data_IF_683418332981
#
_entry.id   IF_683418332981
#
_cell.length_a   1.000
_cell.length_b   1.000
_cell.length_c   1.000
_cell.angle_alpha   90.00
_cell.angle_beta   90.00
_cell.angle_gamma   90.00
#
_symmetry.space_group_name_H-M   'P 1'
#
loop_
_entity.id
_entity.type
_entity.pdbx_description
1 polymer ?
#
# COMPACT_ATOMS: atom_id res chain seq x y z
N UNK A 1 -3.79 -10.23 4.83
CA UNK A 1 -3.71 -10.97 3.14
C UNK A 1 -3.99 -12.10 3.29
N UNK A 2 -5.60 -12.69 2.87
CA UNK A 2 -5.92 -13.94 2.79
C UNK A 2 -4.93 -14.98 2.10
N UNK A 3 -4.77 -16.05 1.69
CA UNK A 3 -4.93 -17.30 0.33
C UNK A 3 -3.34 -16.61 -0.22
N UNK A 4 -3.47 -16.60 -1.45
CA UNK A 4 -1.86 -16.58 -2.17
C UNK A 4 -0.88 -15.52 -2.29
N UNK A 5 -1.69 -14.44 -1.84
CA UNK A 5 -0.96 -13.28 -1.48
C UNK A 5 -0.13 -13.44 -0.09
N UNK A 6 -0.32 -14.08 0.64
CA UNK A 6 0.10 -14.31 2.40
C UNK A 6 1.70 -14.38 1.69
N UNK A 7 1.69 -15.44 1.18
CA UNK A 7 2.85 -16.23 0.70
C UNK A 7 3.91 -15.01 -0.14
N UNK A 8 3.72 -14.45 -0.67
CA UNK A 8 4.01 -13.27 -1.09
C UNK A 8 4.62 -12.45 -0.32
N UNK A 9 3.86 -11.51 0.15
CA UNK A 9 3.92 -10.79 1.62
C UNK A 9 5.37 -11.78 2.36
N UNK A 10 5.01 -12.17 2.69
CA UNK A 10 5.79 -13.09 3.91
C UNK A 10 7.36 -13.21 3.42
N UNK A 11 7.07 -13.47 1.83
CA UNK A 11 8.78 -13.48 1.57
C UNK A 11 9.34 -12.17 1.21
N UNK A 12 8.17 -11.40 1.54
CA UNK A 12 9.10 -9.64 1.26
C UNK A 12 9.05 -9.50 2.24
N UNK A 13 8.89 -9.54 3.64
CA UNK A 13 8.67 -9.20 4.78
C UNK A 13 8.37 -8.56 5.54
N UNK A 14 6.84 -8.26 4.82
CA UNK A 14 5.90 -7.35 4.98
C UNK A 14 4.90 -8.13 5.97
N UNK A 15 5.08 -7.69 7.33
CA UNK A 15 4.19 -8.26 8.53
C UNK A 15 2.71 -7.52 8.59
N UNK A 16 2.84 -6.74 8.56
CA UNK A 16 1.58 -5.81 8.57
C UNK A 16 0.97 -5.07 7.30
N UNK A 17 -0.14 -6.00 7.04
CA UNK A 17 -1.02 -6.09 5.82
C UNK A 17 -2.42 -6.32 5.87
N UNK A 18 -3.33 -5.15 5.60
CA UNK A 18 -4.90 -5.83 5.26
C UNK A 18 -4.82 -5.76 4.22
N UNK A 19 -5.83 -6.92 3.36
CA UNK A 19 -5.30 -6.56 1.68
C UNK A 19 -6.86 -7.52 1.91
N UNK A 20 -7.71 -7.48 0.29
CA UNK A 20 -9.07 -8.01 0.24
C UNK A 20 -8.86 -8.32 -1.44
N UNK A 21 -9.33 -9.30 -1.61
CA UNK A 21 -9.18 -9.25 -3.38
C UNK A 21 -10.57 -8.82 -3.59
N UNK A 22 -10.61 -8.23 -4.55
CA UNK A 22 -11.88 -7.90 -5.27
C UNK A 22 -12.34 -8.44 -6.98
N UNK A 23 -13.07 -9.12 -7.15
CA UNK A 23 -13.19 -9.78 -8.42
C UNK A 23 -13.10 -11.28 -8.28
N UNK A 24 -12.17 -11.44 -9.04
CA UNK A 24 -11.91 -13.06 -9.41
C UNK A 24 -10.89 -13.68 -8.41
N UNK A 25 -11.06 -14.48 -7.17
CA UNK A 25 -10.65 -15.07 -6.48
C UNK A 25 -9.73 -16.77 -7.23
N UNK A 26 -9.25 -16.69 -8.48
CA UNK A 26 -8.04 -17.35 -8.62
C UNK A 26 -6.36 -17.00 -8.60
N UNK A 27 -6.08 -18.09 -7.97
CA UNK A 27 -4.89 -18.04 -7.42
C UNK A 27 -3.38 -17.37 -8.43
N UNK A 28 -3.59 -17.59 -9.55
CA UNK A 28 -2.62 -16.99 -10.35
C UNK A 28 -2.98 -15.14 -10.69
N UNK A 29 -4.15 -14.90 -10.64
CA UNK A 29 -4.44 -13.35 -10.86
C UNK A 29 -4.59 -12.80 -9.73
N UNK A 30 -4.42 -13.82 -8.59
CA UNK A 30 -4.32 -12.61 -6.89
C UNK A 30 -2.80 -12.54 -6.68
N UNK A 31 -2.30 -13.68 -7.36
CA UNK A 31 -0.63 -12.98 -7.43
C UNK A 31 -0.86 -12.22 -8.29
N UNK A 32 -0.56 -12.35 -9.44
CA UNK A 32 -0.37 -11.35 -10.58
C UNK A 32 -0.81 -9.98 -9.81
N UNK A 33 -2.10 -9.61 -9.58
CA UNK A 33 -2.86 -8.62 -9.13
C UNK A 33 -2.11 -7.71 -8.09
N UNK A 34 -1.34 -8.97 -7.09
CA UNK A 34 -0.57 -8.09 -6.20
C UNK A 34 0.82 -7.61 -6.19
N UNK A 35 1.05 -8.28 -7.33
CA UNK A 35 2.80 -7.87 -8.16
C UNK A 35 2.45 -6.45 -8.92
N UNK A 36 1.41 -6.12 -9.66
CA UNK A 36 0.80 -5.32 -10.00
C UNK A 36 0.46 -3.91 -9.44
N UNK A 37 -0.39 -4.29 -8.11
CA UNK A 37 -0.18 -3.19 -6.67
C UNK A 37 0.83 -2.76 -5.98
N UNK A 38 2.11 -3.68 -5.79
CA UNK A 38 3.19 -3.44 -5.20
C UNK A 38 3.92 -2.53 -6.45
N UNK A 39 4.10 -2.35 -7.99
CA UNK A 39 4.67 -1.59 -8.67
C UNK A 39 3.94 -0.33 -8.91
N UNK A 40 2.79 -0.10 -8.58
CA UNK A 40 2.31 0.96 -8.47
C UNK A 40 2.15 1.81 -7.41
N UNK A 41 3.11 0.91 -6.23
CA UNK A 41 3.43 1.81 -4.79
C UNK A 41 4.20 3.03 -5.34
N UNK A 42 3.75 4.61 -4.65
CA UNK A 42 4.90 5.16 -4.84
C UNK A 42 5.43 6.14 -3.48
N UNK A 43 6.51 6.28 -3.58
CA UNK A 43 7.14 7.11 -2.53
C UNK A 43 6.77 8.57 -2.21
N UNK A 44 6.43 8.62 -0.57
CA UNK A 44 5.53 9.86 -0.39
C UNK A 44 6.33 11.41 -0.87
N UNK A 45 7.52 11.26 -1.14
CA UNK A 45 8.49 12.56 -1.34
C UNK A 45 8.05 12.43 -3.01
N UNK A 46 8.02 11.81 -3.74
CA UNK A 46 7.90 11.62 -4.91
C UNK A 46 6.45 12.27 -5.44
N UNK A 47 5.44 11.94 -4.65
CA UNK A 47 4.22 12.76 -4.65
C UNK A 47 4.11 13.75 -3.92
N UNK A 48 4.86 14.04 -2.99
CA UNK A 48 5.47 15.96 -2.51
C UNK A 48 5.79 16.55 -3.11
N UNK A 49 6.94 16.53 -4.26
CA UNK A 49 7.50 16.95 -5.49
C UNK A 49 6.00 17.09 -6.39
N UNK A 50 5.74 15.65 -6.97
CA UNK A 50 4.21 16.16 -8.02
C UNK A 50 3.62 17.06 -7.97
N UNK A 51 3.14 17.08 -6.59
CA UNK A 51 1.94 17.51 -6.07
C UNK A 51 2.56 19.69 -5.80
N UNK A 52 4.25 19.74 -5.50
CA UNK A 52 4.66 20.93 -5.23
C UNK A 52 4.15 21.50 -3.68
N UNK A 53 4.43 20.42 -2.56
CA UNK A 53 4.26 20.77 -1.69
C UNK A 53 5.73 20.35 -0.94
N UNK A 54 6.09 20.87 0.35
CA UNK A 54 7.07 20.33 1.02
C UNK A 54 6.70 19.31 1.72
N UNK A 55 8.28 17.84 1.86
CA UNK A 55 7.51 16.92 2.56
C UNK A 55 7.21 17.05 3.84
N UNK A 56 7.90 17.86 4.49
CA UNK A 56 7.18 18.12 5.95
C UNK A 56 5.73 18.66 6.01
N UNK A 57 4.86 19.43 5.55
CA UNK A 57 3.49 19.75 4.69
C UNK A 57 2.73 18.44 4.57
N UNK A 58 3.37 17.37 3.84
CA UNK A 58 2.71 16.17 3.72
C UNK A 58 2.63 15.31 4.57
N UNK A 59 3.68 14.70 5.21
CA UNK A 59 3.90 13.81 6.76
C UNK A 59 2.74 15.05 7.92
N UNK A 60 2.90 16.07 7.76
CA UNK A 60 1.98 16.59 8.80
C UNK A 60 0.71 16.36 8.88
N UNK A 61 -0.06 16.91 7.62
CA UNK A 61 -1.48 16.39 7.02
C UNK A 61 -1.84 15.01 7.42
N UNK A 62 -0.81 13.97 7.23
CA UNK A 62 -1.06 12.43 7.56
C UNK A 62 -1.33 12.42 9.17
N UNK A 63 -0.48 12.87 10.22
CA UNK A 63 -0.55 12.78 11.55
C UNK A 63 -1.93 13.12 11.97
N UNK A 64 -1.90 14.58 11.24
CA UNK A 64 -3.59 15.19 11.98
C UNK A 64 -4.41 14.27 11.68
N UNK A 65 -4.66 14.16 10.66
CA UNK A 65 -5.52 12.55 9.71
C UNK A 65 -5.44 11.45 10.73
N UNK A 66 -4.70 10.70 11.68
CA UNK A 66 -4.41 10.30 11.96
C UNK A 66 -5.26 9.83 13.91
N UNK A 67 -4.46 11.33 14.19
CA UNK A 67 -5.00 12.12 15.88
C UNK A 67 -6.43 12.96 15.77
N UNK A 68 -7.20 12.69 14.41
CA UNK A 68 -8.35 13.25 14.61
C UNK A 68 -9.43 11.72 14.96
N UNK A 69 -8.86 10.25 15.01
CA UNK A 69 -9.69 9.13 14.77
C UNK A 69 -9.44 8.66 16.24
N UNK A 70 -9.31 9.74 17.06
CA UNK A 70 -8.65 9.47 18.55
C UNK A 70 -9.76 9.81 19.38
#
# INVERSE_FOLDING_TARGET
AGGPMRAVFEMLGVQDIVAKSMGSSNKYNMVRATFDALKHQMHPKDIAAQRGIKYSTLQARRRDLIGADE
#
